data_IF_439508240510
#
_entry.id   IF_439508240510
#
_cell.length_a   1.000
_cell.length_b   1.000
_cell.length_c   1.000
_cell.angle_alpha   90.00
_cell.angle_beta   90.00
_cell.angle_gamma   90.00
#
_symmetry.space_group_name_H-M   'P 1'
#
loop_
_entity.id
_entity.type
_entity.pdbx_description
1 polymer ?
#
# COMPACT_ATOMS: atom_id res chain seq x y z
N UNK A 1 -5.83 -20.88 -20.69
CA UNK A 1 -7.21 -19.59 -20.37
C UNK A 1 -8.28 -19.89 -21.15
N UNK A 2 -8.87 -20.20 -22.32
CA UNK A 2 -10.66 -20.58 -22.93
C UNK A 2 -10.87 -21.99 -22.72
N UNK A 3 -10.74 -23.06 -21.72
CA UNK A 3 -11.16 -23.59 -21.17
C UNK A 3 -11.78 -23.51 -19.68
N UNK A 4 -11.45 -21.97 -19.49
CA UNK A 4 -12.33 -21.56 -17.93
C UNK A 4 -13.58 -20.61 -18.28
N UNK A 5 -13.84 -19.81 -19.23
CA UNK A 5 -14.83 -18.63 -19.40
C UNK A 5 -14.13 -17.74 -18.52
N UNK A 6 -12.71 -17.66 -18.65
CA UNK A 6 -12.11 -16.55 -18.30
C UNK A 6 -12.00 -15.29 -19.43
N UNK A 7 -12.54 -14.05 -19.15
CA UNK A 7 -11.79 -13.13 -20.27
C UNK A 7 -10.64 -12.60 -20.13
N UNK A 8 -10.44 -12.16 -21.33
CA UNK A 8 -8.51 -11.74 -20.99
C UNK A 8 -8.94 -9.98 -20.69
N UNK A 9 -8.33 -9.70 -20.13
CA UNK A 9 -8.29 -8.15 -19.59
C UNK A 9 -7.64 -7.45 -20.34
N UNK A 10 -7.25 -6.17 -20.12
CA UNK A 10 -5.90 -5.22 -20.24
C UNK A 10 -5.77 -4.39 -19.07
N UNK A 11 -4.47 -4.00 -19.59
CA UNK A 11 -3.48 -3.14 -18.35
C UNK A 11 -4.80 -1.61 -18.09
N UNK A 12 -5.39 -1.35 -18.63
CA UNK A 12 -6.32 -0.39 -18.31
C UNK A 12 -7.22 -0.69 -17.26
N UNK A 13 -8.44 -1.77 -17.56
CA UNK A 13 -9.09 -2.13 -16.89
C UNK A 13 -8.79 -2.68 -15.60
N UNK A 14 -7.34 -3.10 -15.57
CA UNK A 14 -6.95 -3.55 -13.96
C UNK A 14 -6.11 -2.60 -13.30
N UNK A 15 -5.81 -1.63 -13.84
CA UNK A 15 -5.53 0.18 -13.19
C UNK A 15 -7.32 0.49 -12.46
N UNK A 16 -8.17 0.37 -13.47
CA UNK A 16 -9.66 1.01 -13.19
C UNK A 16 -9.77 0.06 -11.53
N UNK A 17 -9.52 -1.08 -11.73
CA UNK A 17 -10.24 -2.05 -10.76
C UNK A 17 -9.37 -2.07 -9.62
N UNK A 18 -8.05 -1.61 -9.69
CA UNK A 18 -6.87 -1.75 -8.35
C UNK A 18 -7.59 -0.04 -7.17
N UNK A 19 -7.97 0.89 -8.50
CA UNK A 19 -8.32 1.82 -8.18
C UNK A 19 -9.39 2.09 -7.07
N UNK A 20 -10.25 1.47 -7.80
CA UNK A 20 -11.65 1.04 -6.73
C UNK A 20 -11.95 0.19 -5.91
N UNK A 21 -10.98 -0.75 -6.02
CA UNK A 21 -9.97 -1.66 -4.38
C UNK A 21 -9.29 -0.72 -3.50
N UNK A 22 -8.80 0.22 -3.50
CA UNK A 22 -7.91 1.22 -2.94
C UNK A 22 -6.48 0.48 -3.01
N UNK A 23 -6.08 -0.31 -3.89
CA UNK A 23 -4.58 -0.86 -3.64
C UNK A 23 -3.77 0.43 -4.22
N UNK A 24 -3.02 -0.12 -3.50
CA UNK A 24 -1.54 0.97 -3.85
C UNK A 24 -0.60 0.51 -4.85
N UNK A 25 -0.05 1.54 -6.00
CA UNK A 25 0.84 0.82 -6.94
C UNK A 25 2.23 1.27 -7.03
N UNK A 26 3.14 0.46 -6.97
CA UNK A 26 4.41 1.42 -6.51
C UNK A 26 4.57 2.01 -7.62
N UNK A 27 5.61 3.05 -7.70
CA UNK A 27 6.00 4.50 -8.31
C UNK A 27 5.00 5.40 -8.74
N UNK A 28 3.30 5.27 -8.29
CA UNK A 28 2.83 5.65 -8.48
C UNK A 28 2.24 6.45 -6.90
N UNK A 29 1.94 5.18 -5.96
CA UNK A 29 1.48 6.10 -4.80
C UNK A 29 1.98 5.56 -3.58
N UNK A 30 3.50 5.06 -3.90
CA UNK A 30 4.50 4.23 -3.00
C UNK A 30 5.98 4.35 -3.43
N UNK A 31 6.77 5.11 -3.03
CA UNK A 31 8.06 4.70 -3.69
C UNK A 31 9.33 4.37 -2.23
N UNK A 32 10.49 4.43 -2.14
CA UNK A 32 11.46 4.78 -1.25
C UNK A 32 11.36 5.92 -0.30
N UNK A 33 10.77 6.46 -0.92
CA UNK A 33 10.59 8.17 0.08
C UNK A 33 9.52 8.21 0.57
N UNK A 34 8.45 7.49 0.42
CA UNK A 34 6.86 7.23 1.05
C UNK A 34 6.91 5.98 2.19
N UNK A 35 6.29 6.21 3.42
CA UNK A 35 6.63 5.14 4.53
C UNK A 35 4.73 4.88 4.44
N UNK A 36 5.29 3.69 4.67
CA UNK A 36 3.72 3.00 5.09
C UNK A 36 2.63 3.19 5.92
N UNK A 37 2.91 4.25 6.74
CA UNK A 37 2.07 5.01 6.97
C UNK A 37 1.08 6.05 6.26
N UNK A 38 1.88 6.71 5.60
CA UNK A 38 1.78 7.78 4.63
C UNK A 38 0.24 7.27 3.22
N UNK A 39 1.11 6.05 2.58
CA UNK A 39 0.33 5.40 1.81
C UNK A 39 -0.95 4.26 2.20
N UNK A 40 -1.40 4.61 3.28
CA UNK A 40 -2.38 4.26 3.91
C UNK A 40 -1.90 2.12 4.57
N UNK A 41 -0.81 2.01 4.17
CA UNK A 41 0.04 0.55 4.39
C UNK A 41 -0.06 -0.08 5.81
N UNK A 42 -0.46 1.15 6.84
CA UNK A 42 0.25 0.82 8.48
C UNK A 42 -0.32 -0.04 8.86
N UNK A 43 -1.67 -0.45 8.88
CA UNK A 43 -2.14 -2.02 9.15
C UNK A 43 -1.46 -3.50 8.66
N UNK A 44 0.01 -3.36 7.53
CA UNK A 44 0.48 -4.38 7.53
C UNK A 44 1.89 -4.41 8.21
N UNK A 45 1.85 -3.16 9.02
CA UNK A 45 2.98 -3.33 9.64
C UNK A 45 3.42 -3.89 11.24
N UNK A 46 3.60 -4.90 11.38
CA UNK A 46 3.66 -5.29 12.58
C UNK A 46 4.51 -4.38 13.79
N UNK A 47 3.80 -4.00 14.31
CA UNK A 47 4.33 -3.06 15.88
C UNK A 47 4.60 -3.36 17.38
N UNK A 48 3.32 -4.58 17.21
CA UNK A 48 2.61 -5.17 18.22
C UNK A 48 3.70 -6.15 19.17
N UNK A 49 4.38 -6.84 18.33
CA UNK A 49 5.70 -7.73 18.72
C UNK A 49 6.48 -7.24 18.68
N UNK A 50 7.35 -6.74 20.23
CA UNK A 50 8.04 -6.09 20.34
C UNK A 50 9.83 -6.60 20.13
N UNK A 51 9.34 -8.13 20.40
CA UNK A 51 10.88 -9.00 19.99
C UNK A 51 11.36 -9.19 18.83
N UNK A 52 10.09 -9.01 18.03
CA UNK A 52 10.47 -9.32 16.42
C UNK A 52 10.94 -8.01 15.79
N UNK A 53 12.71 -8.04 15.48
CA UNK A 53 13.04 -6.89 14.48
C UNK A 53 12.70 -7.48 13.50
N UNK A 54 12.64 -6.41 12.44
CA UNK A 54 12.60 -6.08 10.68
C UNK A 54 13.50 -4.92 10.67
N UNK A 55 14.13 -4.71 9.00
CA UNK A 55 14.86 -3.28 8.28
C UNK A 55 13.33 -2.50 8.46
N UNK A 56 14.02 -1.04 8.86
CA UNK A 56 13.62 -0.21 9.20
C UNK A 56 12.44 0.15 10.23
N UNK A 57 12.22 -0.97 11.41
CA UNK A 57 11.52 -0.39 12.88
C UNK A 57 11.54 0.19 13.57
N UNK A 58 13.05 0.18 13.82
CA UNK A 58 13.55 1.83 14.26
C UNK A 58 13.22 2.86 13.77
N UNK A 59 13.33 3.14 12.30
CA UNK A 59 12.73 3.99 11.57
C UNK A 59 11.42 4.51 11.85
N UNK A 60 10.60 3.01 11.64
CA UNK A 60 9.44 3.75 11.28
C UNK A 60 8.89 3.39 13.05
N UNK A 61 9.08 3.48 14.27
CA UNK A 61 8.92 3.71 15.42
C UNK A 61 9.23 5.40 16.01
N UNK A 62 9.70 5.78 14.84
CA UNK A 62 10.21 7.41 15.63
C UNK A 62 9.39 8.30 14.83
N UNK A 63 8.15 7.77 13.95
CA UNK A 63 7.55 8.48 13.64
C UNK A 63 6.03 9.21 13.94
N UNK A 64 5.84 10.12 13.73
CA UNK A 64 4.89 10.94 14.43
C UNK A 64 3.34 10.66 13.30
N UNK A 65 2.92 9.72 13.55
CA UNK A 65 1.78 8.99 12.39
C UNK A 65 0.67 10.43 11.98
N UNK A 66 0.61 11.25 13.65
CA UNK A 66 -0.48 12.11 13.35
C UNK A 66 0.14 13.44 12.86
N UNK A 67 1.59 13.57 11.98
CA UNK A 67 1.40 14.70 11.65
C UNK A 67 2.34 14.58 10.05
N UNK A 68 2.19 13.05 9.95
CA UNK A 68 2.80 12.46 8.45
C UNK A 68 1.43 12.81 7.49
N UNK A 69 1.70 12.78 6.25
CA UNK A 69 0.95 13.08 5.04
C UNK A 69 -0.21 11.96 4.92
N UNK A 70 -1.11 11.78 4.38
CA UNK A 70 -1.98 10.86 4.40
C UNK A 70 -2.48 10.93 3.17
N UNK A 71 -2.59 9.55 2.43
CA UNK A 71 -3.05 9.12 1.45
C UNK A 71 -4.74 9.03 1.44
N UNK A 72 -4.98 9.82 0.64
CA UNK A 72 -6.67 10.03 0.73
C UNK A 72 -7.38 9.84 -0.96
N UNK A 73 -8.53 8.94 -0.62
CA UNK A 73 -9.05 8.84 -1.80
C UNK A 73 -9.90 10.23 -2.42
N UNK A 74 -10.09 10.83 -3.38
CA UNK A 74 -11.54 11.43 -4.10
C UNK A 74 -12.15 11.08 -4.81
N UNK A 75 -13.40 11.16 -4.53
CA UNK A 75 -14.62 10.55 -4.99
C UNK A 75 -15.23 11.75 -5.84
#
# INVERSE_FOLDING_TARGET
MLKLNVTPIGLGARDTLRIEAGYCLYGTDMDESINPYECGLGWTVDMDDAQRSFIGKDSLQNIDIKKSKKLVGSF
#
